data_IF_923209885285
#
_entry.id   IF_923209885285
#
_cell.length_a   1.000
_cell.length_b   1.000
_cell.length_c   1.000
_cell.angle_alpha   90.00
_cell.angle_beta   90.00
_cell.angle_gamma   90.00
#
_symmetry.space_group_name_H-M   'P 1'
#
loop_
_entity.id
_entity.type
_entity.pdbx_description
1 polymer ?
#
# COMPACT_ATOMS: atom_id res chain seq x y z
N UNK A 1 -16.28 39.03 29.96
CA UNK A 1 -16.12 39.49 28.34
C UNK A 1 -16.59 38.38 27.51
N UNK A 2 -18.00 39.24 26.65
CA UNK A 2 -18.78 38.23 25.61
C UNK A 2 -17.43 38.12 24.48
N UNK A 3 -17.13 36.78 24.33
CA UNK A 3 -17.00 36.68 22.75
C UNK A 3 -17.39 36.75 21.93
N UNK A 4 -17.31 37.36 20.87
CA UNK A 4 -18.43 37.95 20.12
C UNK A 4 -18.01 36.57 18.97
N UNK A 5 -19.09 35.87 18.60
CA UNK A 5 -19.56 34.67 18.01
C UNK A 5 -18.78 34.64 16.38
N UNK A 6 -19.22 35.79 15.81
CA UNK A 6 -19.19 36.46 14.59
C UNK A 6 -17.72 36.65 14.34
N UNK A 7 -17.38 37.42 15.33
CA UNK A 7 -15.64 37.71 15.16
C UNK A 7 -14.56 36.38 15.25
N UNK A 8 -15.02 35.49 16.22
CA UNK A 8 -14.79 34.15 15.82
C UNK A 8 -14.56 33.38 14.78
N UNK A 9 -15.58 33.37 13.98
CA UNK A 9 -16.11 33.08 12.73
C UNK A 9 -15.01 33.25 11.44
N UNK A 10 -14.89 34.70 12.14
CA UNK A 10 -13.83 35.03 11.08
C UNK A 10 -12.76 35.03 10.33
N UNK A 11 -12.32 34.49 11.94
CA UNK A 11 -10.98 34.72 12.64
C UNK A 11 -10.41 33.68 12.31
N UNK A 12 -11.29 32.39 12.89
CA UNK A 12 -11.00 30.91 12.11
C UNK A 12 -10.63 30.26 11.05
N UNK A 13 -11.34 30.95 9.75
CA UNK A 13 -11.27 30.76 8.22
C UNK A 13 -9.88 30.97 7.72
N UNK A 14 -8.95 31.85 7.80
CA UNK A 14 -7.70 32.52 7.40
C UNK A 14 -6.41 31.55 8.02
N UNK A 15 -6.51 30.62 9.50
CA UNK A 15 -5.27 29.37 9.83
C UNK A 15 -5.45 28.23 9.18
N UNK A 16 -6.19 28.07 8.04
CA UNK A 16 -6.89 26.48 7.66
C UNK A 16 -5.98 26.45 6.45
N UNK A 17 -5.59 27.18 5.89
CA UNK A 17 -5.10 27.12 3.92
C UNK A 17 -3.19 26.38 3.79
N UNK A 18 -2.84 26.49 4.89
CA UNK A 18 -1.20 26.52 5.20
C UNK A 18 -1.01 25.00 4.97
N UNK A 19 -1.48 23.64 4.92
CA UNK A 19 -1.18 22.50 5.04
C UNK A 19 -1.39 21.51 3.58
N UNK A 20 -1.47 21.62 3.09
CA UNK A 20 -2.27 21.03 1.84
C UNK A 20 -1.51 20.88 0.51
N UNK A 21 -0.12 22.08 0.66
CA UNK A 21 0.50 22.16 -0.29
C UNK A 21 2.49 21.61 -0.28
N UNK A 22 2.58 20.21 0.65
CA UNK A 22 3.37 19.01 0.43
C UNK A 22 2.52 18.30 -0.12
N UNK A 23 2.60 19.16 -2.59
CA UNK A 23 2.48 17.85 -3.35
C UNK A 23 3.08 16.68 -2.63
N UNK A 24 2.20 14.97 -2.72
CA UNK A 24 3.07 14.03 -2.83
C UNK A 24 3.80 14.14 -4.29
N UNK A 25 5.42 14.15 -3.88
CA UNK A 25 5.89 13.80 -5.18
C UNK A 25 5.63 12.04 -5.93
N UNK A 26 5.01 12.42 -6.36
CA UNK A 26 4.63 10.92 -7.23
C UNK A 26 5.56 11.43 -8.40
N UNK A 27 7.05 11.21 -7.82
CA UNK A 27 7.82 10.88 -8.66
C UNK A 27 7.55 10.36 -9.71
N UNK A 28 7.62 10.70 -10.87
CA UNK A 28 6.65 10.03 -12.36
C UNK A 28 6.83 8.46 -12.21
N UNK A 29 5.95 7.50 -11.69
CA UNK A 29 6.56 5.74 -11.79
C UNK A 29 7.19 5.54 -13.07
N UNK A 30 8.30 5.51 -13.20
CA UNK A 30 9.02 5.05 -14.03
C UNK A 30 7.92 3.90 -14.86
N UNK A 31 8.07 4.06 -16.48
CA UNK A 31 6.81 3.13 -17.16
C UNK A 31 7.22 1.49 -16.91
N UNK A 32 7.94 1.39 -15.94
CA UNK A 32 8.19 -0.03 -15.79
C UNK A 32 6.86 -0.87 -14.60
N UNK A 33 6.69 -2.43 -14.04
CA UNK A 33 5.78 -3.41 -13.50
C UNK A 33 6.01 -2.72 -12.15
N UNK A 34 4.62 -2.54 -11.56
CA UNK A 34 4.54 -2.73 -9.97
C UNK A 34 5.36 -3.48 -9.49
N UNK A 35 6.26 -3.42 -8.37
CA UNK A 35 6.97 -4.06 -7.77
C UNK A 35 6.21 -4.11 -6.65
N UNK A 36 5.75 -5.89 -6.10
CA UNK A 36 4.95 -6.38 -5.13
C UNK A 36 6.04 -7.57 -4.62
N UNK A 37 5.59 -7.73 -2.72
CA UNK A 37 5.96 -8.75 -2.12
C UNK A 37 5.40 -9.30 -1.25
N UNK A 38 5.03 -10.19 -0.92
CA UNK A 38 4.23 -11.05 -0.03
C UNK A 38 4.28 -11.33 1.39
N UNK A 39 4.27 -11.24 2.37
CA UNK A 39 4.53 -11.15 3.80
C UNK A 39 3.44 -11.86 4.37
N UNK A 40 3.33 -13.12 4.28
CA UNK A 40 2.75 -13.92 5.20
C UNK A 40 2.27 -14.97 4.27
N UNK A 41 1.32 -15.94 4.24
CA UNK A 41 0.97 -16.80 3.31
C UNK A 41 -0.26 -17.53 4.22
N UNK A 42 -0.69 -17.70 5.30
CA UNK A 42 -1.14 -18.44 6.35
C UNK A 42 -2.47 -18.11 5.95
N UNK A 43 -3.34 -16.72 5.60
CA UNK A 43 -4.54 -16.40 5.54
C UNK A 43 -5.03 -16.99 4.24
N UNK A 44 -6.23 -17.44 4.35
CA UNK A 44 -7.15 -18.24 3.12
C UNK A 44 -6.77 -17.53 1.91
N UNK A 45 -7.07 -16.12 1.36
CA UNK A 45 -6.89 -15.00 0.56
C UNK A 45 -5.20 -15.09 0.10
N UNK A 46 -4.54 -15.58 0.86
CA UNK A 46 -2.93 -15.15 0.57
C UNK A 46 -2.41 -15.80 -1.09
N UNK A 47 -2.65 -16.69 -1.46
CA UNK A 47 -2.99 -17.71 -2.85
C UNK A 47 -3.40 -17.08 -3.76
N UNK A 48 -4.81 -16.67 -3.49
CA UNK A 48 -5.63 -15.75 -4.74
C UNK A 48 -5.55 -14.54 -5.02
N UNK A 49 -4.45 -14.05 -3.84
CA UNK A 49 -3.70 -12.58 -4.52
C UNK A 49 -2.65 -12.78 -4.84
N UNK A 50 -1.49 -13.55 -4.92
CA UNK A 50 -0.80 -14.06 -5.26
C UNK A 50 -0.64 -15.10 -6.68
N UNK A 51 -1.72 -15.43 -6.86
CA UNK A 51 -2.06 -15.50 -8.09
C UNK A 51 -2.59 -15.11 -8.74
N UNK A 52 -3.15 -13.63 -8.57
CA UNK A 52 -3.96 -12.65 -9.85
C UNK A 52 -2.68 -11.69 -9.92
N UNK A 53 -1.52 -11.45 -9.05
CA UNK A 53 -0.42 -10.66 -9.26
C UNK A 53 0.48 -11.57 -10.64
N UNK A 54 0.55 -12.76 -10.39
CA UNK A 54 1.29 -13.46 -11.60
C UNK A 54 0.38 -14.08 -13.07
N UNK A 55 -0.69 -13.65 -12.62
CA UNK A 55 -1.54 -13.51 -13.89
C UNK A 55 -1.49 -12.04 -14.63
N UNK A 56 -1.45 -11.06 -14.28
CA UNK A 56 -1.30 -9.86 -14.59
C UNK A 56 0.27 -9.45 -14.81
N UNK A 57 1.40 -9.95 -15.11
CA UNK A 57 2.57 -10.78 -15.25
C UNK A 57 2.95 -9.24 -16.13
N UNK A 58 2.51 -8.23 -16.64
CA UNK A 58 2.55 -7.42 -17.61
C UNK A 58 2.44 -6.05 -17.02
N UNK A 59 1.51 -6.00 -15.73
CA UNK A 59 1.52 -5.09 -14.70
C UNK A 59 2.42 -5.28 -13.69
N UNK A 60 2.91 -6.53 -13.17
CA UNK A 60 3.48 -6.63 -11.53
C UNK A 60 4.98 -7.00 -11.88
N UNK A 61 5.43 -7.22 -10.89
CA UNK A 61 6.54 -8.17 -10.67
C UNK A 61 6.64 -8.48 -9.29
N UNK A 62 6.20 -9.90 -8.95
CA UNK A 62 6.55 -10.40 -8.02
C UNK A 62 7.63 -10.60 -7.24
N UNK A 63 8.68 -9.51 -6.47
CA UNK A 63 9.88 -9.52 -6.29
C UNK A 63 10.68 -10.58 -5.13
N UNK A 64 9.08 -11.29 -4.60
CA UNK A 64 9.32 -12.22 -2.94
C UNK A 64 8.07 -11.98 -2.54
N UNK A 65 8.54 -13.60 -1.61
CA UNK A 65 7.97 -13.79 -0.68
C UNK A 65 8.12 -14.25 0.52
N UNK A 66 8.18 -13.61 2.02
CA UNK A 66 8.57 -14.41 3.01
C UNK A 66 7.21 -15.14 4.03
N UNK A 67 7.43 -16.17 4.32
CA UNK A 67 6.67 -16.72 5.74
C UNK A 67 7.31 -17.33 6.45
N UNK A 68 6.95 -16.49 7.50
CA UNK A 68 7.87 -16.56 9.17
C UNK A 68 7.72 -17.96 9.38
N UNK A 69 6.49 -18.86 9.45
CA UNK A 69 6.65 -20.41 9.44
C UNK A 69 7.17 -21.18 8.77
N UNK A 70 8.35 -21.34 9.34
CA UNK A 70 9.43 -22.70 8.51
C UNK A 70 9.22 -23.82 8.33
N UNK A 71 7.96 -24.34 8.71
CA UNK A 71 7.59 -25.35 8.29
C UNK A 71 6.08 -25.26 6.65
N UNK A 72 5.20 -24.31 7.09
CA UNK A 72 4.78 -23.41 6.17
C UNK A 72 5.53 -22.89 5.01
N UNK A 73 6.62 -22.67 5.43
CA UNK A 73 7.41 -21.51 4.06
C UNK A 73 7.96 -23.01 3.51
N UNK A 74 8.65 -24.25 3.68
CA UNK A 74 8.86 -25.73 3.67
C UNK A 74 7.93 -26.07 2.45
N UNK A 75 6.78 -26.62 3.12
CA UNK A 75 5.61 -26.73 2.01
C UNK A 75 5.63 -26.07 1.23
N UNK A 76 5.72 -24.88 0.98
CA UNK A 76 5.33 -24.08 0.35
C UNK A 76 5.86 -23.86 -0.90
N UNK A 77 7.29 -24.22 -0.74
CA UNK A 77 8.22 -23.82 -1.20
C UNK A 77 8.44 -24.47 -2.93
N UNK A 78 7.72 -25.41 -3.25
CA UNK A 78 7.34 -25.97 -4.60
C UNK A 78 6.44 -25.98 -5.08
N UNK A 79 5.19 -24.92 -4.38
CA UNK A 79 3.87 -24.39 -4.80
C UNK A 79 4.21 -23.52 -6.05
N UNK A 80 3.15 -23.67 -7.27
CA UNK A 80 2.97 -22.59 -8.43
C UNK A 80 2.92 -21.29 -7.94
N UNK A 81 2.23 -20.82 -6.78
CA UNK A 81 1.44 -19.85 -6.34
C UNK A 81 3.13 -18.95 -5.99
N UNK A 82 4.29 -19.74 -5.54
CA UNK A 82 4.77 -18.78 -4.55
C UNK A 82 5.83 -19.15 -5.34
N UNK A 83 6.39 -19.87 -5.81
CA UNK A 83 7.91 -20.46 -6.57
C UNK A 83 8.22 -19.22 -7.59
#
# INVERSE_FOLDING_TARGET
>A
MAVNRRAFVKQSTVAGVSLVVTGYHVSGAESGKIRVGQIGTKHAHASGKMDTLRKFSDLYEVVGVVEPDEKRRLLLKDSATYR
#
